data_IF_817029457341
#
_entry.id   IF_817029457341
#
_cell.length_a   1.000
_cell.length_b   1.000
_cell.length_c   1.000
_cell.angle_alpha   90.00
_cell.angle_beta   90.00
_cell.angle_gamma   90.00
#
_symmetry.space_group_name_H-M   'P 1'
#
loop_
_entity.id
_entity.type
_entity.pdbx_description
1 polymer ?
#
# COMPACT_ATOMS: atom_id res chain seq x y z
N UNK A 1 3.34 11.54 -20.64
CA UNK A 1 3.20 10.74 -19.48
C UNK A 1 4.88 10.00 -19.56
N UNK A 2 5.50 9.58 -18.71
CA UNK A 2 6.81 9.13 -18.70
C UNK A 2 6.73 7.94 -17.71
N UNK A 3 7.01 6.49 -18.42
CA UNK A 3 6.93 5.39 -16.89
C UNK A 3 7.90 4.66 -17.53
N UNK A 4 8.09 4.06 -15.92
CA UNK A 4 10.24 3.53 -16.27
C UNK A 4 9.50 2.13 -15.07
N UNK A 5 10.01 1.41 -14.71
CA UNK A 5 10.49 -0.35 -13.69
C UNK A 5 11.73 0.93 -12.95
N UNK A 6 11.48 0.17 -11.86
CA UNK A 6 12.79 0.88 -10.63
C UNK A 6 12.48 -0.70 -9.65
N UNK A 7 13.62 -1.20 -10.02
CA UNK A 7 14.51 -2.41 -9.19
C UNK A 7 14.43 -1.62 -8.00
N UNK A 8 14.49 -2.54 -6.87
CA UNK A 8 14.76 -2.69 -5.21
C UNK A 8 14.78 -4.13 -4.54
N UNK A 9 15.16 -3.54 -3.13
CA UNK A 9 15.17 -5.24 -2.86
C UNK A 9 14.51 -5.53 -1.64
N UNK A 10 14.21 -6.12 -0.73
CA UNK A 10 14.22 -6.63 0.73
C UNK A 10 14.66 -7.89 1.11
N UNK A 11 16.25 -7.90 1.61
CA UNK A 11 17.26 -8.42 1.85
C UNK A 11 17.32 -9.28 0.36
N UNK A 12 17.16 -10.60 0.35
CA UNK A 12 17.86 -11.36 -0.69
C UNK A 12 16.29 -11.17 -1.98
N UNK A 13 15.27 -10.70 -1.55
CA UNK A 13 14.58 -10.66 -2.73
C UNK A 13 14.09 -9.56 -3.79
N UNK A 14 14.22 -9.77 -4.71
CA UNK A 14 14.60 -8.98 -5.88
C UNK A 14 13.25 -8.48 -6.42
N UNK A 15 12.89 -7.39 -5.97
CA UNK A 15 11.79 -6.63 -6.56
C UNK A 15 11.81 -5.10 -7.45
N UNK A 16 10.42 -5.30 -8.03
CA UNK A 16 10.49 -4.52 -9.53
C UNK A 16 8.99 -3.92 -9.21
N UNK A 17 9.42 -2.21 -9.40
CA UNK A 17 8.19 -1.16 -9.23
C UNK A 17 7.50 -0.46 -10.40
N UNK A 18 6.88 -0.23 -10.81
CA UNK A 18 6.30 0.36 -11.88
C UNK A 18 6.39 2.16 -11.78
N UNK A 19 6.74 2.89 -12.11
CA UNK A 19 6.75 3.95 -11.57
C UNK A 19 6.14 4.88 -13.11
N UNK A 20 5.21 5.93 -13.34
CA UNK A 20 4.73 6.87 -13.84
C UNK A 20 4.51 8.03 -13.12
N UNK A 21 5.39 9.57 -14.06
CA UNK A 21 4.62 10.93 -13.35
C UNK A 21 4.86 11.43 -14.90
N UNK A 22 4.27 12.62 -14.76
CA UNK A 22 4.58 13.81 -15.73
C UNK A 22 6.14 14.67 -16.08
N UNK A 23 6.67 14.94 -17.04
CA UNK A 23 7.94 16.05 -16.93
C UNK A 23 7.32 16.76 -16.19
N UNK A 24 8.19 17.59 -15.05
CA UNK A 24 8.65 18.54 -14.63
C UNK A 24 9.79 19.59 -14.31
N UNK A 25 9.86 20.66 -13.64
CA UNK A 25 11.03 21.34 -13.46
C UNK A 25 11.14 21.07 -11.77
N UNK A 26 9.91 20.76 -11.30
CA UNK A 26 10.29 20.60 -10.22
C UNK A 26 9.85 19.09 -9.39
N UNK A 27 10.56 18.98 -8.34
CA UNK A 27 10.03 17.64 -7.35
C UNK A 27 8.59 17.56 -6.96
N UNK A 28 8.25 16.46 -7.52
CA UNK A 28 6.22 15.98 -7.16
C UNK A 28 6.12 15.07 -6.02
N UNK A 29 5.12 15.40 -5.41
CA UNK A 29 4.78 14.06 -4.05
C UNK A 29 4.67 13.04 -4.54
N UNK A 30 5.11 12.22 -3.99
CA UNK A 30 4.98 10.48 -3.79
C UNK A 30 3.36 9.85 -3.70
N UNK A 31 2.94 9.05 -4.85
CA UNK A 31 1.74 8.20 -4.07
C UNK A 31 2.46 6.62 -4.46
N UNK A 32 3.08 6.22 -3.66
CA UNK A 32 2.65 4.84 -3.71
C UNK A 32 1.06 3.81 -3.75
N UNK A 33 1.00 2.91 -4.64
CA UNK A 33 -0.03 2.61 -4.97
C UNK A 33 0.45 0.87 -4.59
N UNK A 34 -0.28 0.13 -3.44
CA UNK A 34 -0.25 -1.15 -3.40
C UNK A 34 -1.43 -2.04 -4.02
N UNK A 35 -0.94 -3.36 -4.75
CA UNK A 35 -1.65 -3.57 -5.29
C UNK A 35 -2.58 -4.57 -4.98
N UNK A 36 -3.68 -5.31 -5.36
CA UNK A 36 -4.58 -6.28 -4.96
C UNK A 36 -4.00 -8.05 -4.58
N UNK A 37 -4.08 -8.70 -4.55
CA UNK A 37 -3.99 -10.27 -4.32
C UNK A 37 -3.33 -10.72 -6.00
N UNK A 38 -3.78 -10.46 -6.65
CA UNK A 38 -3.07 -10.27 -7.81
C UNK A 38 -1.48 -10.11 -8.84
N UNK A 39 -0.81 -9.64 -7.58
CA UNK A 39 0.16 -8.65 -7.84
C UNK A 39 0.43 -7.50 -8.31
N UNK A 40 1.65 -6.58 -8.79
CA UNK A 40 1.67 -5.73 -10.07
C UNK A 40 1.04 -5.90 -10.99
N UNK A 41 0.32 -5.89 -11.44
CA UNK A 41 -0.64 -6.24 -12.67
C UNK A 41 -1.13 -4.74 -13.28
N UNK A 42 -1.47 -4.70 -14.12
CA UNK A 42 -2.17 -3.93 -15.17
C UNK A 42 -3.41 -3.11 -13.98
N UNK A 43 -3.83 -3.32 -13.00
CA UNK A 43 -4.99 -2.70 -12.34
C UNK A 43 -3.85 -1.64 -11.51
N UNK A 44 -3.21 -2.33 -11.34
CA UNK A 44 -1.76 -1.20 -10.14
C UNK A 44 -1.41 -0.31 -10.89
N UNK A 45 -0.38 -0.56 -12.38
CA UNK A 45 0.38 0.47 -13.26
C UNK A 45 -0.99 1.39 -13.44
N UNK A 46 -1.62 1.06 -14.21
CA UNK A 46 -2.93 1.95 -14.38
C UNK A 46 -3.07 2.94 -13.15
N UNK A 47 -3.39 2.54 -12.10
CA UNK A 47 -3.47 3.19 -11.01
C UNK A 47 -2.80 4.29 -10.91
N UNK A 48 -1.45 4.22 -10.83
CA UNK A 48 0.14 4.82 -10.91
C UNK A 48 0.21 5.75 -12.20
N UNK A 49 -0.66 5.31 -13.25
CA UNK A 49 -0.94 6.20 -14.48
C UNK A 49 -1.80 7.19 -14.01
N UNK A 50 -2.45 7.24 -13.62
CA UNK A 50 -4.14 8.06 -13.08
C UNK A 50 -3.38 9.40 -11.79
N UNK A 51 -2.65 8.54 -10.93
CA UNK A 51 -2.27 9.43 -10.09
C UNK A 51 -0.93 10.10 -11.08
N UNK A 52 0.10 10.03 -11.71
CA UNK A 52 0.36 10.70 -12.80
C UNK A 52 -0.19 12.00 -13.01
N UNK A 53 -0.99 11.63 -13.80
CA UNK A 53 -2.12 12.47 -14.69
C UNK A 53 -2.51 13.51 -13.64
N UNK A 54 -2.54 13.06 -12.43
CA UNK A 54 -3.33 14.31 -11.40
C UNK A 54 -2.24 15.13 -10.90
N UNK A 55 -0.94 15.01 -11.39
CA UNK A 55 0.43 15.62 -11.17
C UNK A 55 1.30 15.26 -9.86
N UNK A 56 0.99 13.83 -9.31
CA UNK A 56 2.15 13.10 -8.70
C UNK A 56 3.31 12.38 -9.34
N UNK A 57 4.03 11.62 -9.01
CA UNK A 57 5.09 10.49 -9.26
C UNK A 57 4.14 9.57 -8.37
N UNK A 58 3.40 8.22 -9.48
CA UNK A 58 2.50 6.98 -8.83
C UNK A 58 3.62 6.12 -9.42
N UNK A 59 4.11 5.13 -8.07
CA UNK A 59 4.31 3.89 -7.94
C UNK A 59 3.19 2.80 -7.82
N UNK A 60 3.70 1.96 -8.72
CA UNK A 60 2.74 0.86 -8.47
C UNK A 60 3.89 0.03 -7.70
N UNK A 61 4.38 -0.39 -6.39
CA UNK A 61 4.90 -1.01 -5.76
C UNK A 61 4.30 -2.75 -5.62
N UNK A 62 5.64 -3.21 -5.21
CA UNK A 62 5.91 -5.10 -5.91
C UNK A 62 6.09 -5.57 -4.41
N UNK A 63 5.30 -6.01 -4.16
CA UNK A 63 4.90 -7.62 -2.40
C UNK A 63 5.26 -8.60 -2.58
N UNK A 64 5.10 -8.98 -3.55
CA UNK A 64 5.48 -10.81 -3.53
C UNK A 64 7.28 -10.96 -4.35
N UNK A 65 7.62 -9.84 -5.47
CA UNK A 65 9.01 -10.39 -5.96
C UNK A 65 8.89 -10.11 -7.57
N UNK A 66 9.84 -10.24 -7.99
CA UNK A 66 9.80 -9.40 -9.88
C UNK A 66 9.59 -10.45 -10.26
N UNK A 67 8.26 -10.20 -10.72
CA UNK A 67 8.25 -11.18 -11.82
C UNK A 67 6.95 -12.13 -11.45
N UNK A 68 6.75 -12.37 -10.17
CA UNK A 68 5.59 -13.23 -9.86
C UNK A 68 4.41 -12.50 -9.53
N UNK A 69 3.00 -12.68 -10.18
CA UNK A 69 2.23 -12.63 -10.25
C UNK A 69 0.99 -13.36 -10.00
N UNK A 70 0.01 -13.07 -9.33
CA UNK A 70 -1.32 -14.45 -9.55
C UNK A 70 -2.33 -14.02 -10.83
N UNK A 71 -2.81 -14.65 -10.95
CA UNK A 71 -4.07 -14.92 -11.80
C UNK A 71 -5.42 -14.81 -11.66
N UNK A 72 -6.04 -14.15 -12.85
CA UNK A 72 -7.76 -13.34 -12.41
C UNK A 72 -8.24 -14.82 -12.85
N UNK A 73 -9.25 -14.95 -11.48
CA UNK A 73 -10.13 -16.32 -11.34
C UNK A 73 -9.66 -17.28 -10.08
N UNK A 74 -8.08 -17.27 -10.34
CA UNK A 74 -7.31 -18.13 -9.36
C UNK A 74 -6.94 -17.96 -8.08
N UNK A 75 -8.01 -18.58 -7.45
CA UNK A 75 -8.27 -18.15 -5.94
C UNK A 75 -7.15 -18.56 -5.06
N UNK A 76 -7.06 -20.01 -5.09
CA UNK A 76 -5.93 -20.92 -4.45
C UNK A 76 -4.28 -20.20 -4.77
N UNK A 77 -4.18 -19.50 -5.69
CA UNK A 77 -2.81 -19.13 -6.54
C UNK A 77 -2.56 -17.98 -5.77
N UNK A 78 -3.58 -16.98 -5.78
CA UNK A 78 -3.84 -15.71 -5.50
C UNK A 78 -3.86 -15.84 -3.59
N UNK A 79 -4.19 -16.66 -3.21
CA UNK A 79 -4.28 -16.70 -1.49
C UNK A 79 -2.83 -17.32 -1.35
N UNK A 80 -2.57 -18.37 -1.50
CA UNK A 80 -1.46 -18.23 -1.36
C UNK A 80 0.09 -17.89 -1.56
N UNK A 81 -0.03 -16.64 -2.66
CA UNK A 81 1.01 -15.01 -2.69
C UNK A 81 0.76 -14.64 -1.62
N UNK A 82 -0.74 -14.16 -0.84
CA UNK A 82 -1.00 -13.09 0.34
C UNK A 82 -0.89 -13.87 1.29
N UNK A 83 -0.74 -15.15 2.10
CA UNK A 83 -1.26 -15.69 2.89
C UNK A 83 0.02 -15.36 3.89
N UNK A 84 1.69 -15.40 2.99
CA UNK A 84 2.77 -15.48 4.23
C UNK A 84 2.90 -13.63 4.70
N UNK A 85 2.10 -12.87 4.01
CA UNK A 85 2.10 -11.46 4.25
C UNK A 85 1.10 -11.26 5.26
N UNK A 86 -0.53 -12.21 5.65
CA UNK A 86 -1.60 -12.22 6.37
C UNK A 86 -0.73 -12.37 6.96
N UNK A 87 -0.03 -13.47 7.64
CA UNK A 87 0.48 -14.49 8.66
C UNK A 87 1.81 -13.60 9.15
N UNK A 88 2.27 -13.21 8.44
CA UNK A 88 3.90 -12.28 8.91
C UNK A 88 3.68 -10.72 8.73
N UNK A 89 3.06 -9.97 9.61
CA UNK A 89 2.86 -8.54 9.60
C UNK A 89 4.25 -7.86 9.42
N UNK A 90 5.72 -8.49 10.41
CA UNK A 90 6.59 -8.66 10.15
C UNK A 90 7.63 -8.06 8.54
N UNK A 91 7.37 -9.23 7.72
CA UNK A 91 7.82 -9.51 6.71
C UNK A 91 6.41 -8.40 5.40
N UNK A 92 5.66 -8.12 6.39
CA UNK A 92 4.81 -6.88 5.20
C UNK A 92 5.35 -5.43 5.18
N UNK A 93 5.62 -5.25 6.80
CA UNK A 93 6.01 -3.72 7.20
C UNK A 93 7.11 -3.93 6.43
N UNK A 94 8.22 -4.94 6.42
CA UNK A 94 9.70 -4.77 5.74
C UNK A 94 9.54 -4.30 4.75
N UNK A 95 8.75 -5.55 3.74
CA UNK A 95 8.96 -5.34 2.48
C UNK A 95 7.97 -3.68 1.68
N UNK A 96 7.12 -3.40 2.23
CA UNK A 96 6.57 -2.12 2.22
C UNK A 96 7.32 -1.04 2.34
N UNK A 97 7.84 -0.89 3.45
CA UNK A 97 9.13 -0.11 3.72
C UNK A 97 10.38 -0.33 2.56
N UNK A 98 10.73 -0.97 2.37
CA UNK A 98 11.78 -1.23 1.22
C UNK A 98 11.27 -0.28 -0.16
N UNK A 99 9.62 -0.72 -0.35
CA UNK A 99 9.32 0.01 -1.12
C UNK A 99 9.30 1.11 -1.38
N UNK A 100 8.82 2.19 0.27
CA UNK A 100 8.93 3.48 0.35
C UNK A 100 10.13 3.92 0.30
N UNK A 101 11.33 2.86 0.77
CA UNK A 101 12.84 4.31 0.94
C UNK A 101 13.15 4.50 -0.87
N UNK A 102 12.76 2.86 -1.65
CA UNK A 102 13.32 3.01 -3.25
C UNK A 102 12.64 4.20 -3.74
N UNK A 103 11.08 4.16 -4.03
CA UNK A 103 10.00 5.59 -3.87
C UNK A 103 10.36 6.63 -3.70
N UNK A 104 11.10 7.23 -2.32
CA UNK A 104 12.12 8.80 -2.23
C UNK A 104 13.18 8.88 -2.93
N UNK A 105 13.70 8.04 -3.18
CA UNK A 105 15.06 7.40 -3.63
C UNK A 105 14.91 8.24 -5.42
N UNK A 106 13.57 8.27 -5.77
CA UNK A 106 13.51 8.43 -7.35
C UNK A 106 13.38 10.31 -7.74
N UNK A 107 14.12 10.35 -8.66
CA UNK A 107 14.79 11.90 -8.71
C UNK A 107 13.65 13.12 -9.09
N UNK A 108 13.16 12.33 -9.50
CA UNK A 108 11.39 13.32 -9.45
C UNK A 108 10.66 13.60 -8.36
N UNK A 109 11.00 13.12 -6.93
CA UNK A 109 10.20 13.07 -6.24
C UNK A 109 11.13 13.42 -4.83
N UNK A 110 9.75 14.75 -4.20
CA UNK A 110 10.09 15.56 -3.22
C UNK A 110 9.64 14.68 -1.90
N UNK A 111 10.55 13.85 -1.06
CA UNK A 111 10.84 12.58 -0.22
C UNK A 111 10.16 13.21 0.83
N UNK A 112 10.00 14.15 1.46
CA UNK A 112 9.07 14.58 2.46
C UNK A 112 7.47 14.73 2.00
N UNK A 113 7.00 14.03 1.20
CA UNK A 113 5.73 14.43 0.80
C UNK A 113 5.39 13.32 -0.16
N UNK A 114 5.44 12.13 0.77
CA UNK A 114 4.74 10.87 0.54
C UNK A 114 3.19 9.94 1.46
N UNK A 115 2.54 9.46 0.10
CA UNK A 115 1.32 8.98 0.49
C UNK A 115 1.46 7.86 0.39
N UNK A 116 0.29 6.67 0.56
CA UNK A 116 -0.10 5.52 0.21
C UNK A 116 -1.52 4.91 0.10
N UNK A 117 -1.63 4.51 -0.95
CA UNK A 117 -2.85 4.23 -1.12
C UNK A 117 -3.21 2.61 -1.77
N UNK A 118 -4.23 1.79 -1.34
CA UNK A 118 -3.58 0.21 -1.85
C UNK A 118 -4.97 -0.30 -1.97
N UNK A 119 -5.88 -1.21 -2.63
CA UNK A 119 -6.51 -2.30 -2.58
C UNK A 119 -6.53 -3.77 -2.07
N UNK A 120 -7.81 -3.97 -1.46
CA UNK A 120 -7.78 -5.38 -1.24
C UNK A 120 -6.81 -5.93 -0.02
N UNK A 121 -5.48 -6.50 -0.70
CA UNK A 121 -4.69 -7.24 0.24
C UNK A 121 -3.46 -5.57 0.05
N UNK A 122 -3.92 -4.51 -0.95
CA UNK A 122 -3.01 -3.64 -0.73
C UNK A 122 -3.05 -2.77 0.15
N UNK A 123 -5.08 -2.48 0.64
CA UNK A 123 -5.11 -2.24 2.06
C UNK A 123 -4.58 -2.45 2.80
N UNK A 124 -4.64 -3.45 3.33
CA UNK A 124 -3.53 -4.21 4.46
C UNK A 124 -2.00 -3.57 4.08
N UNK A 125 -1.53 -3.73 3.27
CA UNK A 125 -0.50 -2.98 3.10
C UNK A 125 0.05 -1.42 3.46
N UNK A 126 -1.13 -1.06 3.55
CA UNK A 126 -0.76 0.53 3.39
C UNK A 126 -1.33 0.78 5.41
N UNK A 127 -2.11 -0.06 5.42
CA UNK A 127 -1.90 0.34 6.78
C UNK A 127 -1.61 -0.23 8.29
N UNK A 128 -0.50 -1.03 7.45
CA UNK A 128 0.57 -2.04 7.68
C UNK A 128 1.52 -0.58 8.09
N UNK A 129 2.02 0.10 6.84
CA UNK A 129 2.99 0.79 6.39
C UNK A 129 2.52 2.17 7.78
N UNK A 130 1.41 2.30 8.08
CA UNK A 130 1.11 3.22 8.88
C UNK A 130 1.34 2.69 10.33
N UNK A 131 0.93 1.64 10.77
CA UNK A 131 1.06 0.85 12.04
C UNK A 131 2.85 1.15 12.43
N UNK A 132 3.56 0.54 11.08
CA UNK A 132 4.80 1.01 11.29
C UNK A 132 5.66 2.39 11.52
N UNK A 133 4.45 2.92 11.76
CA UNK A 133 5.07 4.56 12.30
C UNK A 133 6.01 5.39 11.17
N UNK A 134 5.69 4.77 9.85
CA UNK A 134 6.60 5.22 8.50
C UNK A 134 5.89 6.51 9.21
N UNK A 135 6.49 7.63 8.23
CA UNK A 135 6.71 8.42 7.96
C UNK A 135 6.23 9.39 6.86
N UNK A 136 4.89 9.14 6.45
CA UNK A 136 3.58 9.21 5.51
C UNK A 136 3.03 10.20 5.57
N UNK A 137 2.53 11.18 5.04
CA UNK A 137 1.43 12.07 5.27
C UNK A 137 -0.09 11.59 5.28
N UNK A 138 0.06 10.81 4.54
CA UNK A 138 -1.13 9.82 4.64
C UNK A 138 -1.51 8.32 3.93
N UNK A 139 -2.36 7.16 4.54
CA UNK A 139 -2.85 6.47 3.82
C UNK A 139 -4.08 5.89 3.90
N UNK A 140 -4.56 5.32 2.26
CA UNK A 140 -5.47 5.07 1.99
C UNK A 140 -6.01 3.18 1.92
N UNK A 141 -6.76 2.89 2.23
CA UNK A 141 -7.09 1.58 2.17
C UNK A 141 -8.28 1.60 1.97
N UNK A 142 -8.61 0.94 0.51
CA UNK A 142 -9.96 0.89 -0.14
C UNK A 142 -10.24 -0.70 -0.17
N UNK A 143 -11.15 -1.33 0.44
CA UNK A 143 -11.97 -2.52 0.61
C UNK A 143 -10.38 -3.56 1.31
N UNK A 144 -9.96 -2.81 2.11
CA UNK A 144 -8.35 -3.61 2.41
C UNK A 144 -8.93 -4.25 4.01
N UNK A 145 -8.15 -5.61 4.20
CA UNK A 145 -7.93 -6.41 5.57
C UNK A 145 -8.29 -5.23 6.72
N UNK A 146 -8.75 -5.28 7.64
CA UNK A 146 -8.93 -3.88 8.57
C UNK A 146 -7.96 -4.28 10.20
N UNK A 147 -7.88 -5.90 10.28
CA UNK A 147 -7.26 -6.64 11.26
C UNK A 147 -6.05 -6.08 11.41
N UNK A 148 -5.68 -5.89 13.03
CA UNK A 148 -3.97 -5.51 12.98
C UNK A 148 -3.85 -7.31 13.21
N UNK A 149 -2.35 -7.20 13.26
CA UNK A 149 -1.67 -8.46 13.06
C UNK A 149 -0.85 -8.54 14.40
N UNK A 150 -0.52 -9.25 15.35
CA UNK A 150 -0.03 -9.74 16.28
C UNK A 150 1.57 -8.35 16.53
N UNK A 151 1.95 -7.90 15.50
CA UNK A 151 3.00 -6.79 15.67
C UNK A 151 2.19 -5.66 16.19
N UNK A 152 3.07 -5.34 17.46
CA UNK A 152 2.85 -4.17 18.19
C UNK A 152 3.14 -3.04 16.84
N UNK A 153 1.71 -1.92 17.30
CA UNK A 153 2.16 -0.63 16.99
C UNK A 153 3.03 -0.15 16.85
N UNK A 154 3.60 0.93 16.23
CA UNK A 154 4.49 2.36 16.63
C UNK A 154 3.59 3.58 16.23
N UNK A 155 4.20 4.55 16.88
CA UNK A 155 3.39 6.04 16.68
C UNK A 155 2.63 5.97 15.47
N UNK A 156 1.87 6.13 15.22
CA UNK A 156 0.56 6.55 13.69
C UNK A 156 0.86 7.32 13.60
N UNK A 157 1.78 7.82 12.51
CA UNK A 157 1.91 9.51 11.78
C UNK A 157 0.86 9.85 11.16
N UNK A 158 0.46 9.10 10.39
CA UNK A 158 -0.19 8.82 8.83
C UNK A 158 -1.31 9.15 9.47
N UNK A 159 -1.93 10.33 8.32
CA UNK A 159 -3.16 10.33 8.03
C UNK A 159 -3.83 9.13 8.07
N UNK A 160 -5.10 8.19 8.23
CA UNK A 160 -5.86 7.10 8.17
C UNK A 160 -7.14 6.87 7.15
N UNK A 161 -7.32 7.12 6.38
CA UNK A 161 -8.90 7.08 5.28
C UNK A 161 -8.78 5.61 4.72
N UNK A 162 -10.56 4.92 5.88
CA UNK A 162 -10.50 3.78 5.14
C UNK A 162 -11.49 4.00 4.68
N UNK A 163 -12.07 3.52 3.07
CA UNK A 163 -13.15 2.87 2.52
C UNK A 163 -13.53 1.83 2.28
N UNK A 164 -14.51 1.42 3.06
CA UNK A 164 -15.18 -0.14 3.54
C UNK A 164 -16.33 -0.41 2.70
N UNK A 165 -17.02 -1.31 2.36
CA UNK A 165 -18.21 -1.85 2.42
C UNK A 165 -18.98 -2.80 3.34
N UNK A 166 -19.80 -2.22 3.78
CA UNK A 166 -20.40 -2.53 4.85
C UNK A 166 -20.68 -4.02 5.11
N UNK A 167 -20.71 -4.77 3.68
CA UNK A 167 -21.40 -5.90 3.24
C UNK A 167 -20.19 -6.95 3.09
N UNK A 168 -19.14 -6.69 3.45
CA UNK A 168 -17.47 -6.99 2.58
C UNK A 168 -17.57 -8.29 3.30
N UNK A 169 -17.55 -9.81 2.58
CA UNK A 169 -17.26 -10.90 3.12
C UNK A 169 -16.02 -11.38 3.92
N UNK A 170 -15.53 -10.36 3.69
CA UNK A 170 -13.95 -10.86 4.18
C UNK A 170 -14.00 -10.23 5.27
N UNK A 171 -14.45 -8.65 5.90
CA UNK A 171 -14.11 -8.03 6.90
C UNK A 171 -15.57 -7.70 7.67
N UNK A 172 -16.00 -8.42 8.12
CA UNK A 172 -17.37 -8.17 9.31
C UNK A 172 -17.71 -6.86 9.63
N UNK A 173 -18.64 -6.12 10.18
CA UNK A 173 -18.93 -4.88 10.90
C UNK A 173 -17.76 -4.71 12.06
N UNK A 174 -17.46 -5.82 12.90
CA UNK A 174 -17.33 -6.31 14.35
C UNK A 174 -15.87 -5.93 14.15
N UNK A 175 -15.02 -6.40 12.99
CA UNK A 175 -13.49 -5.93 12.82
C UNK A 175 -13.64 -4.35 12.40
N UNK A 176 -14.83 -3.84 11.26
CA UNK A 176 -14.38 -2.35 11.32
C UNK A 176 -14.11 -1.48 12.74
N UNK A 177 -15.13 -1.74 13.36
CA UNK A 177 -15.59 -1.48 14.96
C UNK A 177 -13.95 -1.59 15.49
N UNK A 178 -13.48 -3.05 15.50
CA UNK A 178 -12.40 -3.23 15.96
C UNK A 178 -11.47 -2.29 15.65
N UNK A 179 -10.91 -1.93 14.35
CA UNK A 179 -9.93 -0.92 13.89
C UNK A 179 -10.59 0.36 14.05
N UNK A 180 -11.96 0.88 14.37
CA UNK A 180 -11.89 2.14 14.65
C UNK A 180 -11.39 2.52 16.27
N UNK A 181 -11.86 1.53 17.18
CA UNK A 181 -11.27 1.87 18.18
C UNK A 181 -9.29 1.65 18.51
N UNK A 182 -9.07 0.72 17.70
CA UNK A 182 -7.78 0.78 17.69
C UNK A 182 -7.12 1.75 17.18
N UNK A 183 -7.80 2.86 16.44
CA UNK A 183 -7.34 4.00 15.41
C UNK A 183 -7.25 5.10 16.67
N UNK A 184 -8.78 5.10 17.26
CA UNK A 184 -8.56 6.18 18.59
C UNK A 184 -8.28 5.55 19.77
N UNK A 185 -7.53 4.38 20.24
CA UNK A 185 -6.79 4.68 21.38
C UNK A 185 -5.05 4.68 21.01
N UNK A 186 -5.28 4.41 19.84
CA UNK A 186 -3.41 4.89 18.96
C UNK A 186 -3.51 6.33 18.58
N UNK A 187 -4.33 7.38 19.29
CA UNK A 187 -4.31 8.79 18.72
C UNK A 187 -4.27 9.34 17.37
N UNK A 188 -4.43 8.53 16.23
CA UNK A 188 -4.36 8.85 15.63
C UNK A 188 -5.21 9.40 14.41
N UNK A 189 -5.02 9.88 13.20
CA UNK A 189 -6.02 11.28 12.91
C UNK A 189 -6.54 10.25 11.46
N UNK A 190 -7.67 9.49 11.72
CA UNK A 190 -8.69 8.61 10.91
C UNK A 190 -10.00 9.29 10.90
N UNK A 191 -10.44 8.35 9.56
CA UNK A 191 -11.57 7.96 9.09
C UNK A 191 -12.14 7.08 8.26
N UNK A 192 -13.40 6.73 8.72
CA UNK A 192 -13.89 5.22 8.15
C UNK A 192 -15.37 5.57 7.11
N UNK A 193 -14.96 5.72 5.87
CA UNK A 193 -16.33 5.53 4.98
C UNK A 193 -16.76 4.29 5.05
N UNK A 194 -17.83 3.95 5.21
CA UNK A 194 -18.65 2.98 5.16
C UNK A 194 -19.92 3.30 3.76
N UNK A 195 -19.91 2.18 3.23
CA UNK A 195 -21.10 2.26 1.82
C UNK A 195 -21.96 1.41 1.72
#
# INVERSE_FOLDING_TARGET
MITQTLDYSDGDTELEAYVAFEAADTQKPLVLIAHDWTGRREFATQAAERIAAMGYVGVALDMYGKGVFGADGDTDGNAALMSPFAEDRGLLRRRIRAALVAGRNIPQVDPTRVAAMGYCFGGMCVLELARSGADVLGVVSIHGILAAGDSKNEDIKAKVLCLHGHDDPMVPPEQALAFETEMTEAGADWQVHVY
#
